data_IF_063021189854
#
_entry.id   IF_063021189854
#
_cell.length_a   1.000
_cell.length_b   1.000
_cell.length_c   1.000
_cell.angle_alpha   90.00
_cell.angle_beta   90.00
_cell.angle_gamma   90.00
#
_symmetry.space_group_name_H-M   'P 1'
#
loop_
_entity.id
_entity.type
_entity.pdbx_description
1 polymer ?
#
# COMPACT_ATOMS: atom_id res chain seq x y z
N UNK A 1 17.78 12.66 -8.83
CA UNK A 1 17.27 11.67 -7.98
C UNK A 1 15.49 12.31 -7.67
N UNK A 2 15.26 12.52 -9.15
CA UNK A 2 13.91 12.97 -9.49
C UNK A 2 12.93 12.37 -9.84
N UNK A 3 13.33 10.89 -10.63
CA UNK A 3 11.81 10.04 -10.89
C UNK A 3 11.69 9.26 -10.49
N UNK A 4 11.89 9.27 -9.09
CA UNK A 4 10.80 8.30 -7.73
C UNK A 4 9.49 9.60 -7.46
N UNK A 5 9.48 10.66 -7.38
CA UNK A 5 8.20 11.14 -6.90
C UNK A 5 7.60 11.51 -8.18
N UNK A 6 8.15 12.00 -9.77
CA UNK A 6 7.48 11.92 -10.82
C UNK A 6 6.58 10.87 -11.21
N UNK A 7 6.87 9.51 -10.99
CA UNK A 7 6.25 8.62 -11.48
C UNK A 7 5.58 7.50 -10.74
N UNK A 8 5.62 7.40 -9.01
CA UNK A 8 4.47 7.50 -8.16
C UNK A 8 3.37 8.28 -7.57
N UNK A 9 4.11 9.46 -7.64
CA UNK A 9 3.48 10.30 -6.61
C UNK A 9 2.65 9.83 -5.89
N UNK A 10 2.56 8.22 -4.95
CA UNK A 10 1.43 7.99 -3.59
C UNK A 10 2.35 7.51 -2.95
N UNK A 11 1.97 7.54 -1.58
CA UNK A 11 2.97 6.80 -0.47
C UNK A 11 2.52 5.37 -0.49
N UNK A 12 3.74 4.53 -0.18
CA UNK A 12 3.12 2.71 -0.06
C UNK A 12 2.69 2.57 1.69
N UNK A 13 1.63 1.84 2.02
CA UNK A 13 1.36 2.11 3.51
C UNK A 13 1.42 0.17 3.48
N UNK A 14 2.21 -0.36 4.68
CA UNK A 14 1.99 -1.63 4.97
C UNK A 14 1.50 -2.04 6.03
N UNK A 15 1.01 -3.01 5.85
CA UNK A 15 -0.07 -3.38 6.75
C UNK A 15 -0.08 -4.59 7.53
N UNK A 16 0.58 -4.98 8.68
CA UNK A 16 0.66 -6.23 8.98
C UNK A 16 0.00 -7.00 10.16
N UNK A 17 -0.40 -7.68 10.12
CA UNK A 17 -1.66 -8.37 11.09
C UNK A 17 -3.20 -8.11 10.49
N UNK A 18 -4.35 -8.75 11.37
CA UNK A 18 -5.73 -8.88 11.19
C UNK A 18 -6.18 -9.66 9.79
N UNK A 19 -7.56 -9.44 9.19
CA UNK A 19 -7.64 -10.52 8.11
C UNK A 19 -7.54 -9.48 7.06
N UNK A 20 -6.57 -9.78 5.90
CA UNK A 20 -6.02 -9.21 5.00
C UNK A 20 -7.55 -9.20 3.92
N UNK A 21 -8.67 -10.15 3.69
CA UNK A 21 -9.40 -9.66 2.93
C UNK A 21 -10.38 -8.54 3.77
N UNK A 22 -10.80 -8.41 5.20
CA UNK A 22 -11.90 -7.24 5.47
C UNK A 22 -10.72 -6.12 5.49
N UNK A 23 -9.44 -5.86 5.48
CA UNK A 23 -8.54 -4.74 5.60
C UNK A 23 -8.95 -4.10 3.90
N UNK A 24 -8.58 -5.40 3.19
CA UNK A 24 -8.77 -4.87 1.53
C UNK A 24 -9.87 -4.42 1.71
N UNK A 25 -11.36 -4.76 1.72
CA UNK A 25 -12.83 -4.37 1.63
C UNK A 25 -13.01 -2.87 1.95
N UNK A 26 -12.69 -2.86 3.15
CA UNK A 26 -12.33 -1.09 3.62
C UNK A 26 -11.47 -0.64 3.42
N UNK A 27 -10.54 -0.54 3.22
CA UNK A 27 -9.78 0.26 2.11
C UNK A 27 -9.66 0.71 0.42
N UNK A 28 -10.22 -0.26 -0.11
CA UNK A 28 -10.41 -0.24 -1.22
C UNK A 28 -10.36 0.98 -1.95
N UNK A 29 -11.69 1.22 -1.47
CA UNK A 29 -12.12 3.43 -2.05
C UNK A 29 -11.28 4.36 -2.10
N UNK A 30 -10.20 4.10 -0.80
CA UNK A 30 -9.22 4.79 -0.55
C UNK A 30 -7.55 4.62 -1.00
N UNK A 31 -7.58 3.53 -1.77
CA UNK A 31 -6.09 3.18 -2.58
C UNK A 31 -6.40 3.08 -4.28
N UNK A 32 -5.18 2.99 -4.64
CA UNK A 32 -5.43 3.15 -6.35
C UNK A 32 -4.78 2.11 -6.12
N UNK A 33 -4.03 0.89 -5.85
CA UNK A 33 -3.79 -0.32 -5.72
C UNK A 33 -3.67 -1.37 -4.29
N UNK A 34 -3.50 -2.13 -4.29
CA UNK A 34 -3.55 -3.73 -3.09
C UNK A 34 -2.92 -4.56 -3.63
N UNK A 35 -1.47 -4.52 -2.74
CA UNK A 35 -0.89 -5.80 -3.04
C UNK A 35 -0.56 -6.51 -2.16
N UNK A 36 -0.71 -8.16 -1.97
CA UNK A 36 -1.07 -8.80 -0.55
C UNK A 36 0.35 -9.64 -1.03
N UNK A 37 1.27 -9.57 0.19
CA UNK A 37 2.41 -10.61 -0.15
C UNK A 37 2.46 -11.16 1.70
N UNK A 38 2.11 -12.43 1.19
CA UNK A 38 1.63 -13.63 2.68
C UNK A 38 0.90 -12.82 3.25
N UNK A 39 1.59 -12.73 4.56
CA UNK A 39 0.51 -11.96 5.50
C UNK A 39 0.74 -10.29 5.72
N UNK A 40 1.29 -9.72 4.63
CA UNK A 40 1.27 -8.01 4.31
C UNK A 40 0.42 -7.77 3.50
N UNK A 41 0.12 -6.47 3.80
CA UNK A 41 -1.18 -5.78 3.01
C UNK A 41 -0.10 -4.89 2.29
N UNK A 42 0.24 -4.28 0.85
CA UNK A 42 0.65 -3.15 0.30
C UNK A 42 -0.24 -2.40 -0.59
N UNK A 43 -0.56 -0.85 0.24
CA UNK A 43 -1.48 -0.78 0.10
C UNK A 43 -0.68 1.28 -0.66
N UNK A 44 -1.02 1.33 -1.95
CA UNK A 44 -1.06 2.32 -2.57
C UNK A 44 -1.78 3.31 -3.15
N UNK A 45 -1.53 4.59 -1.61
CA UNK A 45 -2.68 5.10 -1.75
C UNK A 45 -2.13 6.61 -2.04
N UNK A 46 -3.08 7.53 -2.60
CA UNK A 46 -2.35 8.90 -3.13
C UNK A 46 -2.15 9.77 -1.72
N UNK A 47 -3.43 9.65 -0.80
CA UNK A 47 -3.33 10.05 0.07
C UNK A 47 -3.38 9.05 1.64
N UNK A 48 -2.51 8.78 2.14
CA UNK A 48 -2.28 7.63 3.08
C UNK A 48 -2.91 8.02 4.70
N UNK A 49 -3.38 9.50 5.06
CA UNK A 49 -3.88 9.80 5.63
C UNK A 49 -5.43 9.13 6.34
N UNK A 50 -5.90 8.95 4.43
CA UNK A 50 -7.51 8.26 4.54
C UNK A 50 -7.25 7.16 4.86
N UNK A 51 -6.78 6.21 4.53
CA UNK A 51 -6.21 4.67 5.04
C UNK A 51 -6.18 4.50 6.52
N UNK A 52 -5.06 5.32 6.90
CA UNK A 52 -5.15 5.30 8.52
C UNK A 52 -6.22 5.73 9.03
N UNK A 53 -6.74 6.57 8.59
CA UNK A 53 -8.32 6.89 9.30
C UNK A 53 -9.32 5.66 9.23
N UNK A 54 -9.48 4.82 8.11
CA UNK A 54 -10.39 4.19 8.17
C UNK A 54 -9.47 2.76 9.10
N UNK A 55 -8.44 2.14 8.98
CA UNK A 55 -8.08 1.62 10.18
C UNK A 55 -7.55 1.53 11.70
N UNK A 56 -8.28 3.31 12.01
CA UNK A 56 -8.17 3.71 13.14
C UNK A 56 -9.15 2.91 13.97
N UNK A 57 -9.01 2.46 15.00
CA UNK A 57 -9.64 1.86 16.01
C UNK A 57 -9.75 0.30 15.76
N UNK A 58 -8.94 -0.59 14.93
CA UNK A 58 -8.72 -2.15 14.90
C UNK A 58 -7.28 -1.78 15.72
N UNK A 59 -7.35 -2.99 16.65
CA UNK A 59 -6.53 -3.02 17.43
C UNK A 59 -5.59 -4.63 16.96
N UNK A 60 -4.31 -4.26 17.24
CA UNK A 60 -3.23 -5.34 16.39
C UNK A 60 -2.96 -5.35 15.37
N UNK A 61 -3.01 -4.28 14.33
CA UNK A 61 -2.77 -3.69 13.46
C UNK A 61 -1.07 -2.98 13.46
N UNK A 62 -0.42 -3.36 12.56
CA UNK A 62 1.33 -2.50 12.15
C UNK A 62 0.58 -1.83 11.14
N UNK A 63 1.05 -0.64 11.38
CA UNK A 63 0.92 0.14 9.83
C UNK A 63 2.37 0.86 9.61
N UNK A 64 3.12 0.80 8.79
CA UNK A 64 4.30 1.59 7.90
C UNK A 64 4.06 2.10 7.24
N UNK A 65 4.50 3.48 7.06
CA UNK A 65 4.70 4.62 5.65
C UNK A 65 5.80 4.56 5.55
N UNK A 66 6.17 4.17 3.57
CA UNK A 66 7.26 4.29 3.20
C UNK A 66 7.20 5.06 1.97
N UNK A 67 8.00 6.28 1.84
CA UNK A 67 8.61 6.25 0.29
C UNK A 67 8.15 5.36 -0.64
N UNK A 68 7.69 5.59 -2.23
CA UNK A 68 7.91 4.25 -3.04
C UNK A 68 9.03 4.66 -3.23
N UNK A 69 9.52 3.16 -3.78
CA UNK A 69 10.57 2.58 -4.37
C UNK A 69 10.49 2.64 -5.55
N UNK A 70 11.86 2.27 -6.44
CA UNK A 70 12.05 2.19 -7.75
C UNK A 70 11.82 0.16 -8.36
N UNK A 71 11.50 -0.24 -7.15
CA UNK A 71 11.27 -1.34 -7.39
C UNK A 71 8.96 -1.01 -7.52
N UNK A 72 8.38 -0.13 -6.78
CA UNK A 72 6.73 -0.05 -7.10
C UNK A 72 6.65 0.67 -8.30
N UNK A 73 7.89 1.49 -8.91
CA UNK A 73 7.42 2.33 -9.81
C UNK A 73 7.95 1.08 -11.36
N UNK A 74 8.82 0.43 -10.87
CA UNK A 74 8.81 -0.96 -12.11
C UNK A 74 7.59 -1.53 -11.64
N UNK A 75 7.04 -2.22 -10.72
CA UNK A 75 5.51 -2.90 -10.70
C UNK A 75 4.56 -1.72 -11.59
N UNK A 76 4.42 -1.13 -11.12
CA UNK A 76 3.36 -0.53 -11.47
C UNK A 76 3.16 0.14 -13.26
N UNK A 77 4.82 0.10 -13.57
CA UNK A 77 5.46 0.53 -15.08
C UNK A 77 5.17 -0.83 -15.74
N UNK A 78 5.44 -2.18 -14.92
CA UNK A 78 5.75 -3.34 -16.26
C UNK A 78 4.10 -4.36 -16.13
N UNK A 79 3.44 -3.67 -15.01
CA UNK A 79 2.23 -4.05 -14.30
C UNK A 79 2.33 -5.76 -14.12
N UNK A 80 3.30 -6.13 -13.84
CA UNK A 80 3.91 -7.59 -13.71
C UNK A 80 4.00 -7.75 -12.17
N UNK A 81 3.47 -9.10 -11.60
CA UNK A 81 3.30 -9.39 -9.84
C UNK A 81 5.42 -9.95 -10.19
N UNK A 82 5.74 -8.94 -9.06
CA UNK A 82 7.28 -9.53 -9.01
C UNK A 82 6.92 -11.17 -8.39
N UNK A 83 6.98 -12.38 -9.15
CA UNK A 83 7.00 -14.08 -8.90
C UNK A 83 8.80 -13.58 -8.05
N UNK A 84 8.46 -13.95 -6.90
CA UNK A 84 9.60 -14.37 -5.92
C UNK A 84 9.85 -16.18 -6.41
#
# INVERSE_FOLDING_TARGET
>A
HALIDEYIGCNVIEIFGGNPQELISLIRPYVQRIEVSGETLFCYAPDPEDVRIQLRGRAGLRILERPPSLEDVFLRLTGREMEK
#
